data_IF_401515108087
#
_entry.id   IF_401515108087
#
_cell.length_a   1.000
_cell.length_b   1.000
_cell.length_c   1.000
_cell.angle_alpha   90.00
_cell.angle_beta   90.00
_cell.angle_gamma   90.00
#
_symmetry.space_group_name_H-M   'P 1'
#
loop_
_entity.id
_entity.type
_entity.pdbx_description
1 polymer ?
#
# COMPACT_ATOMS: atom_id res chain seq x y z
N UNK A 1 25.77 47.54 21.17
CA UNK A 1 25.99 46.48 20.32
C UNK A 1 25.01 46.27 19.35
N UNK A 2 25.31 46.54 17.70
CA UNK A 2 23.52 46.55 17.08
C UNK A 2 23.87 45.41 16.33
N UNK A 3 21.94 44.90 16.32
CA UNK A 3 21.97 43.69 15.67
C UNK A 3 22.20 44.07 14.65
N UNK A 4 23.35 42.77 13.81
CA UNK A 4 22.61 42.54 12.23
C UNK A 4 21.12 42.09 11.31
N UNK A 5 21.28 43.31 10.32
CA UNK A 5 19.36 42.78 10.03
C UNK A 5 19.52 41.55 9.65
N UNK A 6 18.44 41.00 9.92
CA UNK A 6 18.44 39.33 8.69
C UNK A 6 18.40 39.71 7.73
N UNK A 7 18.78 39.01 6.85
CA UNK A 7 18.65 39.49 5.41
C UNK A 7 17.64 38.78 4.93
N UNK A 8 16.25 39.42 3.98
CA UNK A 8 15.33 38.60 3.22
C UNK A 8 15.98 38.16 3.28
N UNK A 9 15.10 36.52 2.57
CA UNK A 9 15.08 35.73 1.55
C UNK A 9 14.49 36.07 0.32
N UNK A 10 15.40 35.93 -0.66
CA UNK A 10 15.06 36.48 -2.05
C UNK A 10 14.01 35.29 -2.41
N UNK A 11 12.58 35.13 -2.95
CA UNK A 11 11.97 34.60 -3.02
C UNK A 11 12.03 33.97 -4.24
N UNK A 12 11.94 32.64 -4.62
CA UNK A 12 12.39 31.94 -5.56
C UNK A 12 11.82 32.29 -6.58
N UNK A 13 12.93 32.47 -8.10
CA UNK A 13 12.37 33.19 -9.24
C UNK A 13 11.43 32.22 -9.83
N UNK A 14 10.51 33.52 -10.45
CA UNK A 14 9.10 33.09 -10.72
C UNK A 14 9.36 32.08 -11.70
N UNK A 15 8.42 31.14 -11.74
CA UNK A 15 8.64 29.59 -12.61
C UNK A 15 8.84 29.78 -14.24
N UNK A 16 9.52 29.92 -14.87
CA UNK A 16 9.85 29.98 -16.76
C UNK A 16 8.14 29.51 -16.46
N UNK A 17 7.12 30.10 -17.18
CA UNK A 17 5.83 29.79 -17.98
C UNK A 17 6.36 28.68 -18.83
N UNK A 18 6.06 27.28 -18.69
CA UNK A 18 6.43 26.17 -19.70
C UNK A 18 6.06 26.32 -20.93
N UNK A 19 6.85 26.60 -21.85
CA UNK A 19 6.87 26.64 -23.31
C UNK A 19 5.78 26.03 -23.77
N UNK A 20 4.71 26.22 -24.36
CA UNK A 20 3.81 25.37 -24.79
C UNK A 20 4.28 25.18 -26.48
N UNK A 21 4.54 23.72 -26.37
CA UNK A 21 5.60 22.95 -27.36
C UNK A 21 4.48 22.36 -28.40
N UNK A 22 2.85 22.50 -28.28
CA UNK A 22 2.50 22.30 -29.28
C UNK A 22 1.10 23.27 -29.68
N UNK A 23 1.40 24.23 -30.34
CA UNK A 23 0.59 25.59 -30.81
C UNK A 23 0.08 24.67 -32.17
N UNK A 24 -0.66 23.69 -31.65
CA UNK A 24 -1.34 23.37 -32.60
C UNK A 24 -2.05 24.46 -34.06
N UNK A 25 -1.61 24.53 -34.90
CA UNK A 25 -1.73 25.84 -36.19
C UNK A 25 -3.59 25.23 -36.39
N UNK A 26 -3.98 24.37 -36.83
CA UNK A 26 -5.24 24.21 -37.44
C UNK A 26 -6.05 22.97 -36.03
N UNK A 27 -7.02 23.17 -36.01
CA UNK A 27 -8.03 22.05 -34.92
C UNK A 27 -9.59 21.97 -35.83
N UNK A 28 -9.15 20.64 -36.62
CA UNK A 28 -10.01 20.14 -36.84
C UNK A 28 -11.06 19.46 -35.42
N UNK A 29 -12.73 19.80 -36.72
CA UNK A 29 -13.33 19.28 -35.35
C UNK A 29 -14.54 18.05 -36.28
N UNK A 30 -14.30 17.23 -35.52
CA UNK A 30 -14.91 16.01 -36.37
C UNK A 30 -16.21 15.79 -35.56
N UNK A 31 -17.58 16.22 -35.85
CA UNK A 31 -18.48 15.76 -35.58
C UNK A 31 -18.85 14.42 -34.93
N UNK A 32 -18.43 13.40 -35.58
CA UNK A 32 -18.77 12.10 -34.79
C UNK A 32 -17.91 12.03 -33.90
N UNK A 33 -16.61 12.26 -33.15
CA UNK A 33 -15.99 12.22 -32.37
C UNK A 33 -16.68 13.49 -31.13
N UNK A 34 -17.37 14.38 -31.54
CA UNK A 34 -18.29 15.08 -30.58
C UNK A 34 -19.40 14.32 -30.04
N UNK A 35 -20.08 13.59 -31.05
CA UNK A 35 -21.00 12.73 -30.38
C UNK A 35 -20.61 11.84 -29.72
N UNK A 36 -19.47 11.13 -30.11
CA UNK A 36 -18.61 10.01 -29.10
C UNK A 36 -18.73 10.72 -27.83
N UNK A 37 -18.03 11.57 -27.71
CA UNK A 37 -17.59 13.01 -26.67
C UNK A 37 -18.81 13.01 -25.97
N UNK A 38 -20.44 13.34 -26.60
CA UNK A 38 -21.39 13.66 -25.69
C UNK A 38 -22.00 12.21 -25.14
N UNK A 39 -21.84 11.17 -25.70
CA UNK A 39 -22.66 10.19 -25.50
C UNK A 39 -21.54 9.40 -24.90
N UNK A 40 -20.77 8.97 -24.89
CA UNK A 40 -19.10 7.90 -24.45
C UNK A 40 -19.45 8.20 -23.24
N UNK A 41 -20.04 9.14 -22.16
CA UNK A 41 -19.69 9.57 -21.05
C UNK A 41 -19.49 7.97 -20.10
N UNK A 42 -20.10 7.21 -20.33
CA UNK A 42 -19.53 6.04 -19.43
C UNK A 42 -18.37 5.33 -19.75
N UNK A 43 -18.20 5.46 -21.07
CA UNK A 43 -16.61 5.10 -21.83
C UNK A 43 -15.80 5.56 -21.43
N UNK A 44 -15.48 6.87 -20.94
CA UNK A 44 -14.64 8.01 -20.28
C UNK A 44 -14.40 7.53 -18.95
N UNK A 45 -15.49 7.02 -18.56
CA UNK A 45 -15.77 6.99 -16.81
C UNK A 45 -14.99 5.71 -16.28
N UNK A 46 -15.04 4.88 -17.68
CA UNK A 46 -14.32 3.16 -17.57
C UNK A 46 -12.79 3.68 -18.04
N UNK A 47 -12.56 4.79 -19.07
CA UNK A 47 -11.14 4.95 -19.58
C UNK A 47 -10.30 5.26 -18.66
N UNK A 48 -11.11 6.16 -17.26
CA UNK A 48 -10.74 7.50 -16.31
C UNK A 48 -10.22 5.70 -15.12
N UNK A 49 -11.02 5.14 -14.72
CA UNK A 49 -10.55 4.18 -14.09
C UNK A 49 -9.37 2.93 -14.25
N UNK A 50 -9.66 3.08 -16.08
CA UNK A 50 -8.28 2.05 -16.51
C UNK A 50 -6.96 2.43 -16.05
N UNK A 51 -7.26 4.25 -16.57
CA UNK A 51 -5.74 4.57 -16.63
C UNK A 51 -5.69 4.82 -15.10
N UNK A 52 -6.48 5.47 -14.40
CA UNK A 52 -6.43 5.38 -12.95
C UNK A 52 -5.65 3.74 -12.09
N UNK A 53 -5.83 2.80 -12.65
CA UNK A 53 -5.26 1.41 -12.30
C UNK A 53 -4.34 1.46 -13.14
N UNK A 54 -4.03 1.82 -14.23
CA UNK A 54 -2.64 1.51 -14.96
C UNK A 54 -1.62 2.18 -14.34
N UNK A 55 -2.16 3.51 -13.97
CA UNK A 55 -0.67 4.60 -13.43
C UNK A 55 -0.44 4.06 -11.95
N UNK A 56 -1.13 3.48 -11.26
CA UNK A 56 -1.19 3.10 -9.63
C UNK A 56 -0.27 1.46 -9.91
N UNK A 57 -0.76 0.80 -11.08
CA UNK A 57 0.45 -0.75 -11.31
C UNK A 57 1.48 -0.21 -11.67
N UNK A 58 1.80 1.28 -12.58
CA UNK A 58 3.30 1.79 -12.97
C UNK A 58 4.20 2.18 -12.02
N UNK A 59 2.77 3.22 -10.93
CA UNK A 59 4.13 3.47 -9.92
C UNK A 59 4.71 2.21 -9.10
N UNK A 60 3.77 1.29 -8.44
CA UNK A 60 4.17 0.10 -7.89
C UNK A 60 5.25 -0.82 -8.52
N UNK A 61 5.25 -0.66 -10.18
CA UNK A 61 6.24 -1.97 -10.70
C UNK A 61 7.62 -0.84 -10.27
N UNK A 62 7.89 0.57 -10.38
CA UNK A 62 8.51 1.86 -10.24
C UNK A 62 9.23 1.32 -9.06
N UNK A 63 8.33 1.10 -8.13
CA UNK A 63 8.55 1.65 -6.27
C UNK A 63 9.32 0.08 -6.11
N UNK A 64 9.04 -1.11 -6.49
CA UNK A 64 9.51 -2.36 -5.96
C UNK A 64 10.59 -2.47 -6.90
N UNK A 65 11.11 -1.41 -8.43
CA UNK A 65 12.38 -1.70 -8.93
C UNK A 65 13.52 -1.10 -7.78
N UNK A 66 12.90 0.12 -7.61
CA UNK A 66 13.76 1.39 -6.52
C UNK A 66 13.76 0.51 -5.25
N UNK A 67 12.94 -0.08 -4.97
CA UNK A 67 13.21 -1.38 -3.35
C UNK A 67 14.21 -2.20 -3.57
N UNK A 68 14.63 -2.94 -4.72
CA UNK A 68 15.17 -3.91 -4.97
C UNK A 68 16.82 -3.12 -5.45
N UNK A 69 16.53 -2.33 -5.65
CA UNK A 69 18.05 -1.28 -6.24
C UNK A 69 18.62 -0.82 -4.88
N UNK A 70 17.91 -0.60 -4.02
CA UNK A 70 18.07 -0.15 -2.82
C UNK A 70 18.22 -1.19 -2.37
N UNK A 71 18.15 -2.64 -2.09
CA UNK A 71 18.68 -3.77 -1.42
C UNK A 71 20.27 -3.92 -1.71
N UNK A 72 20.24 -4.21 -3.35
CA UNK A 72 21.33 -4.79 -3.87
C UNK A 72 22.44 -3.54 -3.33
N UNK A 73 22.48 -2.17 -3.63
CA UNK A 73 23.43 -0.99 -3.35
C UNK A 73 23.37 -1.45 -1.81
N UNK A 74 22.78 -1.71 -0.43
CA UNK A 74 22.92 -1.96 0.52
C UNK A 74 23.67 -2.79 0.68
N UNK A 75 23.18 -4.21 0.14
CA UNK A 75 24.45 -5.49 0.16
C UNK A 75 25.90 -5.20 -0.53
N UNK A 76 25.46 -4.71 -1.38
CA UNK A 76 27.36 -4.38 -2.07
C UNK A 76 28.18 -3.21 -1.23
N UNK A 77 27.35 -2.83 -0.73
CA UNK A 77 27.89 -1.27 0.02
C UNK A 77 28.42 -2.46 1.40
N UNK A 78 27.63 -3.08 2.34
CA UNK A 78 27.83 -4.21 3.51
C UNK A 78 29.15 -4.72 3.27
N UNK A 79 29.04 -5.35 1.61
CA UNK A 79 30.36 -6.37 1.01
C UNK A 79 31.76 -5.73 1.34
N UNK A 80 31.48 -4.48 0.40
CA UNK A 80 32.68 -3.18 0.81
C UNK A 80 33.19 -3.19 1.55
N UNK A 81 32.07 -2.56 2.85
CA UNK A 81 33.10 -2.10 3.97
C UNK A 81 33.69 -3.57 4.93
N UNK A 82 32.95 -4.90 4.01
CA UNK A 82 33.58 -6.48 5.44
C UNK A 82 35.05 -6.53 4.67
N UNK A 83 35.13 -6.02 3.24
CA UNK A 83 35.74 -6.32 2.51
C UNK A 83 37.04 -5.71 3.13
N UNK A 84 37.21 -4.15 2.95
CA UNK A 84 37.90 -2.94 4.04
C UNK A 84 38.12 -3.32 4.82
N UNK A 85 37.15 -4.43 5.90
CA UNK A 85 37.83 -4.33 7.56
C UNK A 85 38.75 -5.07 7.52
N UNK A 86 38.63 -6.22 6.95
CA UNK A 86 39.39 -7.45 6.43
C UNK A 86 40.83 -6.95 6.29
N UNK A 87 40.99 -6.18 5.15
CA UNK A 87 41.71 -5.83 4.59
C UNK A 87 42.45 -4.75 5.55
N UNK A 88 42.02 -3.97 6.22
CA UNK A 88 42.75 -3.14 7.13
C UNK A 88 43.05 -4.05 8.68
N UNK A 89 42.27 -5.35 8.65
CA UNK A 89 42.90 -5.86 10.19
C UNK A 89 44.45 -6.92 9.20
N UNK A 90 44.32 -7.42 8.29
CA UNK A 90 45.38 -8.37 7.43
C UNK A 90 46.75 -7.24 7.51
N UNK A 91 46.16 -5.59 7.05
CA UNK A 91 47.08 -4.96 6.82
C UNK A 91 47.92 -4.35 8.25
N UNK A 92 47.28 -4.28 9.17
CA UNK A 92 47.85 -3.95 10.31
C UNK A 92 48.33 -5.55 11.50
N UNK A 93 48.13 -6.66 10.69
CA UNK A 93 48.70 -7.97 11.17
C UNK A 93 50.02 -7.98 10.56
N UNK A 94 50.14 -7.08 9.13
CA UNK A 94 51.81 -7.54 8.18
C UNK A 94 52.40 -6.09 8.84
N UNK A 95 51.77 -5.08 9.40
CA UNK A 95 53.25 -4.37 10.21
C UNK A 95 53.29 -4.54 11.20
N UNK A 96 52.77 -5.24 12.14
CA UNK A 96 53.40 -5.70 13.42
C UNK A 96 54.13 -7.22 13.39
N UNK A 97 53.78 -7.56 12.17
CA UNK A 97 54.61 -8.63 12.05
C UNK A 97 56.41 -8.36 11.28
N UNK A 98 56.30 -7.49 10.36
CA UNK A 98 57.14 -6.37 9.82
C UNK A 98 57.86 -5.52 10.92
N UNK A 99 57.36 -5.19 11.84
CA UNK A 99 57.94 -4.37 12.97
C UNK A 99 58.54 -5.24 14.38
N UNK A 100 58.23 -6.46 14.40
CA UNK A 100 58.57 -7.43 14.57
C UNK A 100 60.06 -8.07 14.47
N UNK A 101 60.13 -8.47 13.23
CA UNK A 101 61.40 -9.01 12.82
C UNK A 101 62.69 -7.98 12.22
N UNK A 102 63.33 -8.17 13.31
CA UNK A 102 64.48 -7.44 13.20
C UNK A 102 65.28 -9.22 13.74
N UNK A 103 65.25 -10.08 13.23
CA UNK A 103 66.04 -11.65 13.16
C UNK A 103 65.81 -12.70 12.60
N UNK A 104 66.65 -12.86 11.70
CA UNK A 104 66.91 -14.56 10.91
C UNK A 104 65.39 -14.84 9.37
N UNK A 105 65.84 -14.86 8.49
CA UNK A 105 65.16 -15.79 7.63
C UNK A 105 64.95 -17.37 7.15
N UNK A 106 63.90 -17.19 8.16
CA UNK A 106 63.86 -18.97 8.46
C UNK A 106 63.14 -19.31 7.42
N UNK A 107 63.67 -20.55 6.38
CA UNK A 107 63.35 -21.78 5.73
C UNK A 107 61.78 -21.96 5.60
N UNK A 108 61.80 -22.15 4.36
CA UNK A 108 60.54 -23.46 4.37
C UNK A 108 60.38 -24.63 5.13
N UNK A 109 59.14 -24.22 5.76
CA UNK A 109 58.17 -25.66 5.93
C UNK A 109 57.12 -25.36 5.38
N UNK A 110 56.94 -26.61 4.24
CA UNK A 110 55.65 -27.32 4.32
C UNK A 110 54.70 -27.84 5.18
N UNK A 111 53.65 -27.60 4.66
CA UNK A 111 52.25 -28.31 5.60
C UNK A 111 51.17 -27.49 5.28
N UNK A 112 50.56 -27.38 4.26
CA UNK A 112 48.98 -26.85 4.41
C UNK A 112 48.09 -27.76 3.89
N UNK A 113 48.34 -29.14 3.51
CA UNK A 113 47.41 -30.31 2.80
C UNK A 113 46.15 -30.12 3.46
N UNK A 114 44.85 -29.31 3.82
CA UNK A 114 43.75 -29.39 4.27
C UNK A 114 42.90 -28.53 4.14
N UNK A 115 42.69 -28.28 2.70
CA UNK A 115 41.10 -27.70 2.37
C UNK A 115 40.05 -28.92 2.98
N UNK A 116 39.72 -28.99 3.91
CA UNK A 116 38.27 -29.79 4.17
C UNK A 116 37.38 -29.29 3.43
N UNK A 117 37.15 -30.09 2.42
CA UNK A 117 35.82 -29.49 1.18
C UNK A 117 34.87 -29.34 2.38
N UNK A 118 34.43 -28.44 2.93
CA UNK A 118 33.18 -27.97 3.23
C UNK A 118 32.24 -28.10 2.44
N UNK A 119 31.55 -29.57 2.79
CA UNK A 119 29.71 -29.65 1.74
C UNK A 119 29.44 -28.59 2.45
N UNK A 120 28.96 -27.46 1.11
CA UNK A 120 28.12 -26.69 1.44
C UNK A 120 26.49 -27.35 1.73
N UNK A 121 26.29 -27.42 3.00
CA UNK A 121 25.11 -28.05 3.81
C UNK A 121 24.66 -26.51 3.76
N UNK A 122 23.71 -26.41 2.56
CA UNK A 122 22.47 -25.58 2.40
C UNK A 122 21.87 -25.51 4.02
N UNK A 123 22.45 -24.59 4.87
CA UNK A 123 21.34 -24.61 6.25
C UNK A 123 20.08 -23.83 6.14
N UNK A 124 19.01 -24.65 5.66
CA UNK A 124 17.85 -23.80 5.66
C UNK A 124 17.52 -23.80 6.70
N UNK A 125 17.90 -22.92 7.61
CA UNK A 125 17.77 -22.18 8.55
C UNK A 125 15.75 -22.10 8.62
N UNK A 126 15.55 -22.85 9.28
CA UNK A 126 13.50 -22.72 9.54
C UNK A 126 13.70 -21.44 10.56
N UNK A 127 13.46 -20.53 10.59
CA UNK A 127 12.80 -19.08 10.95
C UNK A 127 11.16 -19.97 11.26
N UNK A 128 10.76 -20.15 12.35
CA UNK A 128 9.88 -20.84 12.71
C UNK A 128 9.36 -19.08 13.71
N UNK A 129 8.85 -18.43 12.78
CA UNK A 129 8.18 -17.13 13.57
C UNK A 129 7.34 -17.73 14.63
N UNK A 130 7.76 -17.83 16.06
CA UNK A 130 6.85 -18.43 17.15
C UNK A 130 5.39 -17.46 17.34
N UNK A 131 5.36 -15.98 16.36
CA UNK A 131 4.41 -15.17 16.63
C UNK A 131 3.31 -15.41 15.27
N UNK A 132 3.09 -16.33 14.65
CA UNK A 132 1.94 -16.69 13.77
C UNK A 132 1.48 -18.02 14.47
N UNK A 133 0.56 -18.09 15.04
CA UNK A 133 -0.56 -18.97 15.74
C UNK A 133 -1.43 -19.08 14.12
N UNK A 134 -1.52 -19.64 13.61
CA UNK A 134 -2.40 -20.29 12.36
C UNK A 134 -2.74 -21.22 13.25
N UNK A 135 -3.97 -20.90 13.77
CA UNK A 135 -4.94 -22.26 13.86
C UNK A 135 -5.71 -22.80 13.00
N UNK A 136 -5.32 -24.49 12.80
CA UNK A 136 -5.61 -25.91 11.45
C UNK A 136 -6.69 -26.06 12.43
N UNK A 137 -8.13 -25.45 12.13
CA UNK A 137 -9.45 -26.43 12.63
C UNK A 137 -9.42 -27.52 11.39
N UNK A 138 -9.86 -28.86 12.37
CA UNK A 138 -9.76 -30.35 11.43
C UNK A 138 -11.19 -30.48 11.31
N UNK A 139 -11.87 -29.81 10.71
CA UNK A 139 -13.71 -30.52 10.44
C UNK A 139 -13.46 -32.07 9.43
N UNK A 140 -14.34 -33.31 10.15
CA UNK A 140 -14.77 -34.05 9.37
C UNK A 140 -15.13 -33.84 8.46
N UNK A 141 -15.26 -34.84 7.28
CA UNK A 141 -15.46 -34.60 6.05
C UNK A 141 -15.97 -35.95 5.57
N UNK A 142 -17.23 -35.98 5.04
CA UNK A 142 -17.57 -37.04 4.52
C UNK A 142 -17.58 -37.62 3.13
N UNK A 143 -17.04 -37.93 2.28
CA UNK A 143 -16.38 -38.44 0.66
C UNK A 143 -17.48 -39.60 0.00
N UNK A 144 -18.21 -38.72 -0.49
CA UNK A 144 -19.44 -39.91 -0.86
C UNK A 144 -18.96 -39.43 -3.13
N UNK A 145 -19.73 -40.59 -3.56
CA UNK A 145 -19.14 -40.56 -5.11
C UNK A 145 -19.55 -39.21 -5.63
N UNK A 146 -20.65 -38.84 -5.23
CA UNK A 146 -21.22 -37.01 -5.50
C UNK A 146 -20.38 -36.23 -4.87
N UNK A 147 -19.62 -35.92 -4.06
CA UNK A 147 -18.58 -35.08 -3.47
C UNK A 147 -18.52 -34.83 -2.15
N UNK A 148 -18.08 -33.52 -1.70
CA UNK A 148 -17.30 -33.84 -0.15
C UNK A 148 -18.37 -32.90 0.61
N UNK A 149 -18.40 -33.62 1.65
CA UNK A 149 -20.06 -32.98 2.43
C UNK A 149 -19.41 -32.98 3.91
N UNK A 150 -19.48 -31.71 4.18
CA UNK A 150 -19.07 -31.47 5.72
C UNK A 150 -19.84 -32.11 6.44
N UNK A 151 -19.86 -33.24 7.65
CA UNK A 151 -20.78 -33.74 9.02
C UNK A 151 -20.71 -32.89 9.64
N UNK A 152 -22.19 -31.78 9.54
CA UNK A 152 -22.61 -31.42 10.95
C UNK A 152 -22.31 -32.61 12.24
N UNK A 153 -21.67 -31.65 12.86
CA UNK A 153 -21.50 -32.36 14.28
C UNK A 153 -21.89 -31.72 15.28
N UNK A 154 -23.04 -32.43 15.51
CA UNK A 154 -24.52 -31.72 16.63
C UNK A 154 -23.87 -31.12 17.89
N UNK A 155 -23.09 -29.95 17.18
CA UNK A 155 -22.94 -28.06 18.19
C UNK A 155 -22.92 -27.08 17.58
N UNK A 156 -23.27 -26.97 16.02
CA UNK A 156 -23.91 -25.70 16.07
C UNK A 156 -25.15 -26.07 15.28
N UNK A 157 -26.04 -26.19 15.41
CA UNK A 157 -27.82 -26.02 14.70
C UNK A 157 -28.12 -25.09 15.06
N UNK A 158 -28.03 -24.20 13.81
CA UNK A 158 -28.41 -23.09 13.58
C UNK A 158 -27.85 -22.06 12.46
N UNK A 159 -27.59 -22.29 11.32
CA UNK A 159 -27.79 -21.40 9.77
C UNK A 159 -27.35 -22.32 8.87
N UNK A 160 -28.29 -22.95 8.54
CA UNK A 160 -28.24 -23.69 7.72
C UNK A 160 -29.05 -22.24 5.97
N UNK A 161 -27.57 -21.73 5.21
CA UNK A 161 -27.96 -21.30 4.23
C UNK A 161 -28.64 -22.07 3.39
N UNK A 162 -30.05 -21.59 2.91
CA UNK A 162 -30.72 -21.98 1.34
C UNK A 162 -30.70 -20.93 0.44
N UNK A 163 -29.05 -21.27 -0.86
CA UNK A 163 -28.98 -20.79 -1.63
C UNK A 163 -29.36 -21.51 -2.86
N UNK A 164 -30.07 -21.96 -3.81
CA UNK A 164 -30.37 -22.27 -4.74
C UNK A 164 -30.88 -21.16 -5.88
N UNK A 165 -30.46 -21.34 -6.93
CA UNK A 165 -30.49 -20.68 -8.30
C UNK A 165 -31.76 -20.79 -9.39
N UNK A 166 -31.98 -20.41 -10.38
CA UNK A 166 -33.25 -20.23 -11.20
C UNK A 166 -33.35 -21.12 -12.03
N UNK A 167 -34.55 -21.27 -12.40
CA UNK A 167 -35.64 -21.85 -13.74
C UNK A 167 -36.96 -21.16 -13.71
N UNK A 168 -37.09 -21.28 -15.17
CA UNK A 168 -38.22 -20.08 -15.98
C UNK A 168 -39.88 -20.71 -15.32
N UNK A 169 -40.83 -19.70 -15.47
CA UNK A 169 -42.22 -19.60 -15.99
C UNK A 169 -43.09 -18.68 -16.09
N UNK A 170 -43.75 -17.93 -17.42
CA UNK A 170 -44.27 -17.25 -17.41
C UNK A 170 -45.57 -17.16 -16.63
N UNK A 171 -46.95 -15.64 -16.61
CA UNK A 171 -47.64 -15.49 -16.53
C UNK A 171 -48.35 -14.03 -16.17
N UNK A 172 -48.81 -13.21 -17.42
CA UNK A 172 -50.21 -12.44 -17.03
C UNK A 172 -50.09 -11.44 -15.73
N UNK A 173 -50.57 -10.38 -16.04
CA UNK A 173 -51.37 -9.01 -16.02
C UNK A 173 -52.19 -9.67 -14.64
N UNK A 174 -51.97 -8.21 -13.45
CA UNK A 174 -52.55 -7.25 -13.22
C UNK A 174 -52.67 -6.64 -11.85
N UNK A 175 -52.02 -5.40 -11.34
CA UNK A 175 -53.32 -5.12 -10.74
C UNK A 175 -52.49 -4.22 -9.41
N UNK A 176 -53.45 -2.72 -9.37
CA UNK A 176 -52.90 -2.08 -7.95
C UNK A 176 -53.17 -2.56 -6.63
N UNK A 177 -52.96 -1.76 -5.73
CA UNK A 177 -53.09 -2.02 -4.17
C UNK A 177 -52.24 -3.15 -3.82
N UNK A 178 -51.33 -2.98 -2.78
CA UNK A 178 -51.56 -2.61 -1.57
C UNK A 178 -50.76 -2.29 -0.57
N UNK A 179 -50.40 -0.82 -0.16
CA UNK A 179 -49.50 -0.37 0.62
C UNK A 179 -49.94 -0.29 1.80
N UNK A 180 -49.85 -1.46 2.81
CA UNK A 180 -49.90 -1.54 4.23
C UNK A 180 -50.09 -2.58 5.01
N UNK A 181 -48.67 -3.45 4.93
CA UNK A 181 -49.12 -4.75 5.91
C UNK A 181 -47.80 -5.01 6.62
N UNK A 182 -46.60 -4.48 6.29
CA UNK A 182 -45.61 -5.16 6.20
C UNK A 182 -44.66 -4.69 7.73
N UNK A 183 -45.21 -3.60 8.21
CA UNK A 183 -44.62 -3.24 9.57
C UNK A 183 -44.92 -3.87 11.02
N UNK A 184 -45.43 -5.35 10.71
CA UNK A 184 -45.85 -6.20 12.06
C UNK A 184 -44.82 -7.47 12.21
N UNK A 185 -44.25 -8.00 11.22
CA UNK A 185 -43.80 -9.45 11.07
C UNK A 185 -42.70 -9.09 11.18
N UNK A 186 -42.09 -7.94 11.15
CA UNK A 186 -40.31 -7.42 11.03
C UNK A 186 -39.94 -7.03 12.39
N UNK A 187 -41.06 -7.23 13.67
CA UNK A 187 -40.82 -6.98 14.84
C UNK A 187 -40.39 -8.11 16.13
N UNK A 188 -40.40 -9.45 15.53
CA UNK A 188 -39.49 -10.16 16.00
C UNK A 188 -38.44 -10.94 16.03
N UNK A 189 -38.14 -10.44 14.74
CA UNK A 189 -36.67 -10.19 14.32
C UNK A 189 -35.67 -9.26 14.95
N UNK A 190 -35.90 -8.93 16.21
CA UNK A 190 -34.83 -7.65 16.89
C UNK A 190 -33.72 -9.00 17.97
N UNK A 191 -32.70 -9.18 16.89
CA UNK A 191 -31.35 -9.77 17.44
C UNK A 191 -31.15 -8.81 18.75
N UNK A 192 -30.96 -8.91 19.93
CA UNK A 192 -30.53 -8.16 21.31
C UNK A 192 -29.30 -7.21 20.63
N UNK A 193 -29.48 -5.88 21.68
CA UNK A 193 -28.40 -5.51 21.34
C UNK A 193 -26.95 -5.68 21.48
N UNK A 194 -26.00 -5.42 20.76
CA UNK A 194 -24.76 -5.56 21.21
C UNK A 194 -24.04 -4.89 22.87
N UNK A 195 -23.75 -6.14 23.53
CA UNK A 195 -22.97 -5.94 24.91
C UNK A 195 -22.01 -5.15 24.58
N UNK A 196 -21.62 -4.05 23.54
CA UNK A 196 -20.40 -3.06 23.73
C UNK A 196 -20.16 -1.55 23.11
N UNK A 197 -19.65 -0.56 23.01
CA UNK A 197 -19.93 0.56 22.77
C UNK A 197 -20.44 0.46 21.31
N UNK A 198 -21.01 1.55 20.86
CA UNK A 198 -21.54 1.04 19.39
C UNK A 198 -20.39 2.19 18.93
N UNK A 199 -19.61 1.54 17.61
CA UNK A 199 -18.66 1.84 17.17
C UNK A 199 -19.37 3.33 16.23
N UNK A 200 -18.53 4.28 16.48
CA UNK A 200 -19.39 5.63 15.91
C UNK A 200 -18.72 5.42 14.61
N UNK A 201 -20.29 5.73 13.29
CA UNK A 201 -19.81 6.15 12.42
C UNK A 201 -18.25 7.03 12.06
N UNK A 202 -17.83 6.32 11.28
CA UNK A 202 -16.60 7.91 10.79
C UNK A 202 -16.93 8.71 9.83
N UNK A 203 -16.95 9.94 10.63
CA UNK A 203 -17.36 11.18 9.42
C UNK A 203 -16.31 11.68 8.49
N UNK A 204 -17.31 10.88 7.78
CA UNK A 204 -16.49 11.28 6.19
C UNK A 204 -16.17 12.57 6.22
N UNK A 205 -15.14 13.45 6.26
CA UNK A 205 -15.22 14.84 6.00
C UNK A 205 -13.64 14.84 4.41
N UNK A 206 -14.42 16.05 4.19
CA UNK A 206 -13.48 16.10 3.29
C UNK A 206 -12.19 16.77 3.41
N UNK A 207 -12.06 17.75 4.07
CA UNK A 207 -10.34 17.81 4.90
C UNK A 207 -10.63 17.32 6.52
N UNK A 208 -8.89 17.28 6.68
CA UNK A 208 -8.73 16.30 8.10
C UNK A 208 -8.97 17.50 8.90
N UNK A 209 -8.35 16.98 9.89
CA UNK A 209 -8.82 18.24 11.22
C UNK A 209 -7.94 19.26 11.13
N UNK A 210 -6.59 18.87 10.92
CA UNK A 210 -5.33 19.84 10.69
C UNK A 210 -5.67 21.12 9.74
N UNK A 211 -6.45 20.74 8.47
CA UNK A 211 -6.94 21.43 7.20
C UNK A 211 -7.96 22.35 7.47
N UNK A 212 -8.79 21.49 8.22
CA UNK A 212 -10.03 22.07 8.83
C UNK A 212 -9.53 23.59 10.05
N UNK A 213 -8.66 23.50 10.75
CA UNK A 213 -8.29 24.63 11.18
C UNK A 213 -7.46 25.71 10.68
N UNK A 214 -6.70 25.28 9.64
CA UNK A 214 -6.03 26.14 8.68
C UNK A 214 -6.84 26.76 8.15
N UNK A 215 -8.49 26.64 7.31
CA UNK A 215 -8.86 26.89 6.62
C UNK A 215 -10.18 27.71 7.08
N UNK A 216 -10.66 27.20 8.56
CA UNK A 216 -11.36 28.05 9.78
C UNK A 216 -10.06 29.63 10.08
N UNK A 217 -9.02 28.97 10.25
CA UNK A 217 -8.21 30.46 10.83
C UNK A 217 -8.29 31.27 9.66
N UNK A 218 -7.91 31.35 8.22
CA UNK A 218 -7.90 32.11 7.17
C UNK A 218 -9.26 32.55 6.85
N UNK A 219 -10.24 31.88 7.02
CA UNK A 219 -11.21 32.13 6.87
C UNK A 219 -11.66 33.91 7.06
N UNK A 220 -11.66 33.16 8.83
CA UNK A 220 -11.91 34.32 10.37
C UNK A 220 -10.59 35.61 10.14
N UNK A 221 -9.32 35.37 9.85
CA UNK A 221 -8.56 36.43 9.35
C UNK A 221 -9.23 37.19 8.18
N UNK A 222 -9.55 36.52 7.25
CA UNK A 222 -10.10 37.27 6.07
C UNK A 222 -11.35 37.83 6.33
N UNK A 223 -12.34 36.98 7.09
CA UNK A 223 -13.82 38.09 7.03
C UNK A 223 -13.32 39.07 8.46
N UNK A 224 -12.25 39.10 9.07
CA UNK A 224 -12.18 40.28 10.36
C UNK A 224 -11.52 41.59 9.60
N UNK A 225 -10.66 40.85 8.28
CA UNK A 225 -9.68 41.77 7.72
C UNK A 225 -11.16 42.81 6.69
N UNK A 226 -12.12 42.41 5.99
CA UNK A 226 -13.17 42.84 5.36
C UNK A 226 -13.88 43.54 6.32
N UNK A 227 -14.40 42.82 7.85
CA UNK A 227 -15.29 44.14 8.49
C UNK A 227 -14.86 45.03 8.51
N UNK A 228 -13.27 44.79 8.98
CA UNK A 228 -12.35 46.45 9.00
C UNK A 228 -12.65 47.19 8.11
N UNK A 229 -12.40 46.97 7.26
CA UNK A 229 -12.46 47.86 5.81
C UNK A 229 -14.08 48.42 5.41
N UNK A 230 -15.18 47.52 5.93
CA UNK A 230 -16.46 48.26 5.77
C UNK A 230 -16.49 48.93 6.80
N UNK A 231 -15.86 49.24 7.81
CA UNK A 231 -16.51 50.24 9.09
C UNK A 231 -15.35 51.51 8.98
N UNK A 232 -14.57 51.59 7.97
CA UNK A 232 -13.82 52.42 7.42
C UNK A 232 -14.99 53.06 6.36
#
# INVERSE_FOLDING_TARGET
MFSRPRAKATAPPPTKKRKLTSAIEEIAFDPSAREDYLTGFHKRKLQRIKHAKEEAAKREREEQLTARKILREGRKADLEMHVEAVNSILQKQKRALSESSDEEPLTEAEQGDGIVEDTRVDHEDEYVDEDRYTTVTVEAVDVSRDGLHKTITDYEENQATAIEDPVEGETTKSGMKEWQDTKQENRLRRKEPPSGPKKRKKKFRYESKAERKVSRYKERSGNKAKAKARKK
#
